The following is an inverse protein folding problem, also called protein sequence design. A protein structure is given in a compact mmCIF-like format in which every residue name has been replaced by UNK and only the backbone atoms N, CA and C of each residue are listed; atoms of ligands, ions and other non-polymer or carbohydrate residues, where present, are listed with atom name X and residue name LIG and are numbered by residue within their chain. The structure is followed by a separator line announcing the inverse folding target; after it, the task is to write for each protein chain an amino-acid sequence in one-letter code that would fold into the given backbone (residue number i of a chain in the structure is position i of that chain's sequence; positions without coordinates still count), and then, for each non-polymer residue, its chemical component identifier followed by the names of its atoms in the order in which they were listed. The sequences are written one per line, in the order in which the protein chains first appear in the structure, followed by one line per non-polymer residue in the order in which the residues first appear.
data_IF_717029337008
#
_entry.id   IF_717029337008
#
_cell.length_a   1.000
_cell.length_b   1.000
_cell.length_c   1.000
_cell.angle_alpha   90.00
_cell.angle_beta   90.00
_cell.angle_gamma   90.00
#
_symmetry.space_group_name_H-M   'P 1'
#
loop_
_entity.id
_entity.type
_entity.pdbx_description
1 polymer ?
#
# COMPACT_ATOMS: atom_id res chain seq x y z
N UNK A 1 9.65 -25.18 18.90
CA UNK A 1 8.96 -24.85 18.77
C UNK A 1 8.10 -24.92 17.59
N UNK A 2 6.77 -24.90 17.19
CA UNK A 2 5.76 -24.80 15.99
C UNK A 2 5.75 -23.08 15.72
N UNK A 3 6.51 -22.62 14.34
CA UNK A 3 6.13 -21.03 14.13
C UNK A 3 5.84 -20.57 13.21
N UNK A 4 4.66 -19.29 13.30
CA UNK A 4 4.75 -18.99 12.28
C UNK A 4 5.58 -18.05 11.22
N UNK A 5 5.06 -18.13 10.09
CA UNK A 5 6.15 -16.78 9.42
C UNK A 5 6.21 -15.81 10.02
N UNK A 6 5.76 -14.96 10.71
CA UNK A 6 6.14 -13.86 11.58
C UNK A 6 7.31 -14.02 12.75
N UNK A 7 6.80 -15.20 13.38
CA UNK A 7 8.02 -15.48 14.39
C UNK A 7 9.05 -16.07 14.10
N UNK A 8 8.95 -16.93 12.63
CA UNK A 8 10.23 -17.09 12.13
C UNK A 8 11.28 -16.06 11.40
N UNK A 9 10.64 -15.10 11.00
CA UNK A 9 11.28 -13.87 10.75
C UNK A 9 11.87 -13.30 11.72
N UNK A 10 11.35 -12.79 12.96
CA UNK A 10 11.73 -12.57 14.25
C UNK A 10 12.92 -13.44 14.59
N UNK A 11 12.67 -14.64 14.97
CA UNK A 11 13.68 -15.78 15.85
C UNK A 11 15.08 -15.92 14.64
N UNK A 12 15.05 -15.60 13.23
CA UNK A 12 16.30 -14.98 12.54
C UNK A 12 16.97 -14.18 12.23
N UNK A 13 15.94 -13.23 13.12
CA UNK A 13 16.69 -11.47 13.52
C UNK A 13 17.45 -11.65 14.53
N UNK A 14 16.93 -11.92 15.36
CA UNK A 14 17.28 -12.48 16.77
C UNK A 14 18.16 -13.13 17.21
N UNK A 15 18.29 -14.28 16.52
CA UNK A 15 19.44 -15.59 16.46
C UNK A 15 18.81 -16.37 17.57
N UNK A 16 17.76 -16.60 18.22
CA UNK A 16 17.12 -17.71 18.80
C UNK A 16 15.54 -17.75 18.43
N UNK A 17 14.71 -18.76 18.99
CA UNK A 17 13.60 -18.98 18.58
C UNK A 17 12.57 -17.50 19.94
N UNK A 18 11.58 -16.98 19.02
CA UNK A 18 10.77 -16.45 19.30
C UNK A 18 9.72 -16.75 19.29
N UNK A 19 8.40 -16.38 20.24
CA UNK A 19 7.15 -16.46 20.66
C UNK A 19 6.27 -15.18 20.49
N UNK A 20 4.96 -15.63 19.99
CA UNK A 20 3.97 -14.51 20.05
C UNK A 20 3.74 -13.60 21.52
N UNK A 21 3.86 -12.40 21.71
CA UNK A 21 4.14 -11.81 22.95
C UNK A 21 5.53 -11.45 23.51
N UNK A 22 6.19 -11.78 23.23
CA UNK A 22 7.55 -11.63 23.64
C UNK A 22 8.20 -10.39 23.49
N UNK A 23 8.89 -9.35 24.51
CA UNK A 23 9.12 -8.25 23.88
C UNK A 23 10.76 -8.73 23.18
N UNK A 24 10.89 -8.43 22.07
CA UNK A 24 12.64 -8.38 21.68
C UNK A 24 13.03 -6.98 21.44
N UNK A 25 14.18 -7.53 20.86
CA UNK A 25 14.91 -5.97 20.09
C UNK A 25 15.43 -6.82 18.61
N UNK A 26 15.11 -6.45 17.86
CA UNK A 26 15.39 -7.40 16.39
C UNK A 26 16.59 -6.17 15.22
N UNK A 27 17.48 -6.74 15.00
CA UNK A 27 17.63 -5.92 13.62
C UNK A 27 16.39 -5.65 12.83
N UNK A 28 17.06 -4.37 12.22
CA UNK A 28 16.30 -3.91 11.03
C UNK A 28 16.96 -3.70 9.45
N UNK A 29 16.39 -4.40 8.69
CA UNK A 29 17.20 -4.47 7.20
C UNK A 29 16.75 -3.28 6.49
N UNK A 30 15.57 -2.91 6.64
CA UNK A 30 15.01 -1.62 6.12
C UNK A 30 14.57 -0.56 6.71
N UNK A 31 14.85 0.55 6.53
CA UNK A 31 14.46 1.75 6.62
C UNK A 31 13.74 2.76 5.77
N UNK A 32 12.51 3.18 5.89
CA UNK A 32 11.94 3.75 5.13
C UNK A 32 11.42 4.75 5.18
N UNK A 33 11.71 6.15 4.59
CA UNK A 33 11.33 7.32 4.88
C UNK A 33 10.90 8.15 3.86
N UNK A 34 9.80 9.47 4.09
CA UNK A 34 9.49 9.80 2.73
C UNK A 34 9.54 11.25 3.08
N UNK A 35 9.07 12.61 2.40
CA UNK A 35 9.30 13.72 2.42
C UNK A 35 8.14 14.43 3.40
N UNK A 36 7.42 13.69 3.93
CA UNK A 36 6.43 14.14 5.64
C UNK A 36 7.08 13.91 6.90
N UNK A 37 8.02 12.87 6.68
CA UNK A 37 7.82 12.06 8.16
C UNK A 37 9.60 11.96 8.36
N UNK A 38 10.30 11.80 7.56
CA UNK A 38 11.72 11.55 7.47
C UNK A 38 12.25 13.02 8.29
N UNK A 39 11.89 14.60 7.63
CA UNK A 39 12.19 15.68 8.40
C UNK A 39 12.27 15.55 9.80
N UNK A 40 11.60 14.67 10.41
CA UNK A 40 10.89 14.69 11.94
C UNK A 40 11.83 13.61 12.27
N UNK A 41 11.90 12.45 11.72
CA UNK A 41 12.82 11.57 12.11
C UNK A 41 14.53 12.04 12.17
N UNK A 42 14.99 12.97 11.13
CA UNK A 42 16.37 13.91 11.08
C UNK A 42 16.61 14.67 12.28
N UNK A 43 15.35 15.25 12.41
CA UNK A 43 15.11 15.98 14.09
C UNK A 43 15.68 15.06 15.07
N UNK A 44 15.08 14.17 15.62
CA UNK A 44 15.41 13.64 16.29
C UNK A 44 16.52 12.91 16.66
N UNK A 45 16.99 12.29 15.01
CA UNK A 45 18.31 12.07 15.29
C UNK A 45 19.57 12.72 15.57
N UNK A 46 19.74 14.30 14.88
CA UNK A 46 20.45 15.02 15.31
C UNK A 46 20.16 15.45 16.74
N UNK A 47 19.08 16.01 17.42
CA UNK A 47 18.94 15.78 18.85
C UNK A 47 19.64 15.08 19.75
N UNK A 48 19.78 13.53 19.52
CA UNK A 48 20.21 12.59 20.20
C UNK A 48 21.90 12.71 20.14
N UNK A 49 22.75 13.79 19.50
CA UNK A 49 23.59 14.14 18.99
C UNK A 49 24.44 13.30 18.19
N UNK A 50 23.43 11.75 17.65
CA UNK A 50 24.11 11.13 16.30
C UNK A 50 24.43 12.07 15.92
N UNK A 51 25.98 11.29 14.67
CA UNK A 51 26.33 11.97 13.73
C UNK A 51 26.50 11.40 12.78
N UNK A 52 26.30 9.45 13.14
CA UNK A 52 26.42 8.94 11.91
C UNK A 52 25.26 7.58 12.10
N UNK A 53 25.07 7.18 10.91
CA UNK A 53 23.79 6.16 10.17
C UNK A 53 24.67 4.71 10.62
N UNK A 54 23.61 4.02 11.25
CA UNK A 54 24.49 2.39 11.98
C UNK A 54 24.04 1.26 10.46
N UNK A 55 23.50 1.32 9.42
CA UNK A 55 23.33 1.12 8.23
C UNK A 55 22.75 1.87 7.31
N UNK A 56 23.78 2.83 6.47
CA UNK A 56 23.16 3.48 5.79
C UNK A 56 22.76 3.12 4.33
N UNK A 57 23.28 2.03 3.55
CA UNK A 57 22.72 1.01 2.63
C UNK A 57 21.40 0.28 2.78
N UNK A 58 20.98 0.32 3.89
CA UNK A 58 19.90 -0.11 4.67
C UNK A 58 18.94 1.15 5.23
N UNK A 59 18.46 2.26 4.56
CA UNK A 59 18.17 3.54 4.69
C UNK A 59 17.66 3.96 3.65
N UNK A 60 16.32 3.92 3.19
CA UNK A 60 15.98 4.90 1.95
C UNK A 60 15.16 6.08 1.76
N UNK A 61 15.17 6.81 1.22
CA UNK A 61 14.19 8.09 1.60
C UNK A 61 13.68 8.12 0.28
N UNK A 62 12.40 8.38 -0.03
CA UNK A 62 11.79 8.39 -1.07
C UNK A 62 10.92 9.51 -0.80
N UNK A 63 10.98 10.86 -1.89
CA UNK A 63 10.01 11.76 -2.31
C UNK A 63 8.72 11.57 -3.17
N UNK A 64 8.12 11.37 -1.92
CA UNK A 64 6.54 10.65 -3.35
C UNK A 64 5.07 11.69 -2.46
N UNK A 65 5.16 12.44 -1.50
CA UNK A 65 3.97 12.89 -1.25
C UNK A 65 3.92 14.17 -1.68
N UNK A 66 5.04 15.13 -1.58
CA UNK A 66 4.71 16.50 -2.48
C UNK A 66 5.79 16.57 -3.29
N UNK A 67 5.68 15.44 -4.73
CA UNK A 67 6.63 16.02 -5.50
C UNK A 67 5.92 15.90 -7.11
N UNK A 68 6.24 17.39 -8.01
CA UNK A 68 7.21 18.26 -7.81
C UNK A 68 6.42 18.85 -6.46
N UNK A 69 7.27 19.98 -5.52
CA UNK A 69 6.51 20.55 -4.33
C UNK A 69 5.95 21.52 -4.66
N UNK A 70 4.85 21.12 -3.67
CA UNK A 70 3.61 22.32 -4.09
C UNK A 70 3.52 23.11 -3.19
N UNK A 71 4.48 23.60 -2.69
CA UNK A 71 4.72 25.20 -1.66
C UNK A 71 6.09 25.11 -1.33
N UNK A 72 6.23 26.53 -0.11
CA UNK A 72 7.23 26.05 -0.10
C UNK A 72 7.53 25.79 1.39
N UNK A 73 6.53 25.30 2.21
CA UNK A 73 6.36 24.74 2.97
C UNK A 73 6.99 23.25 2.81
N UNK A 74 6.00 22.37 1.82
CA UNK A 74 7.09 21.38 1.08
C UNK A 74 8.13 21.20 0.63
N UNK A 75 8.58 22.35 -0.19
CA UNK A 75 9.85 22.54 -0.73
C UNK A 75 11.08 22.32 0.73
N UNK A 76 10.74 23.31 1.53
CA UNK A 76 11.64 23.02 3.04
C UNK A 76 11.66 21.70 3.41
N UNK A 77 10.99 20.73 3.19
CA UNK A 77 10.85 19.42 3.79
C UNK A 77 11.32 18.39 2.66
N UNK A 78 11.37 18.97 2.07
CA UNK A 78 12.33 17.86 0.80
C UNK A 78 13.34 18.45 0.67
N UNK A 79 13.41 20.10 1.20
CA UNK A 79 15.67 20.30 1.30
C UNK A 79 15.96 18.99 2.58
N UNK A 80 16.03 19.21 3.46
CA UNK A 80 15.90 18.66 4.70
C UNK A 80 16.17 17.32 4.55
N UNK A 81 15.28 16.36 3.86
CA UNK A 81 15.32 14.96 3.43
C UNK A 81 16.94 14.89 1.98
N UNK A 82 16.84 15.81 1.34
CA UNK A 82 18.21 15.88 0.21
C UNK A 82 19.32 16.18 0.98
N UNK A 83 19.40 17.15 1.94
CA UNK A 83 20.87 17.72 2.53
C UNK A 83 21.31 16.85 3.63
N UNK A 84 20.22 15.67 4.27
CA UNK A 84 20.57 14.60 4.94
C UNK A 84 21.26 13.43 4.42
N UNK A 85 20.63 13.33 3.57
CA UNK A 85 20.76 12.18 2.64
C UNK A 85 22.21 12.28 1.89
N UNK A 86 22.61 13.34 0.93
CA UNK A 86 23.99 13.92 0.56
C UNK A 86 24.76 14.13 1.77
N UNK A 87 24.36 14.29 2.80
CA UNK A 87 25.70 14.64 4.25
C UNK A 87 25.90 13.24 4.49
N UNK A 88 25.24 12.29 4.45
CA UNK A 88 25.15 10.84 4.67
C UNK A 88 25.62 9.47 3.36
N UNK A 89 25.50 10.46 2.57
CA UNK A 89 25.86 9.68 1.01
C UNK A 89 25.09 8.39 0.93
N UNK A 90 23.63 8.49 1.05
CA UNK A 90 22.47 7.89 0.78
C UNK A 90 22.85 7.41 -0.48
N UNK A 91 22.74 6.32 -0.65
CA UNK A 91 22.39 5.99 -2.17
C UNK A 91 21.16 5.51 -2.46
N UNK A 92 20.35 5.16 -1.56
CA UNK A 92 18.87 4.89 -1.47
C UNK A 92 17.93 6.12 -1.41
N UNK A 93 18.20 7.44 -1.91
CA UNK A 93 17.82 8.54 -2.27
C UNK A 93 17.19 8.54 -4.02
N UNK A 94 15.31 8.89 -3.39
CA UNK A 94 15.03 9.15 -4.70
C UNK A 94 13.78 9.82 -4.62
N UNK A 95 13.99 11.19 -5.55
CA UNK A 95 13.61 12.10 -5.63
C UNK A 95 12.95 12.61 -7.63
N UNK A 96 13.10 13.37 -7.97
CA UNK A 96 12.27 14.09 -9.00
C UNK A 96 12.81 13.15 -10.65
N UNK A 97 14.27 12.66 -10.23
CA UNK A 97 14.94 11.83 -11.30
C UNK A 97 14.41 10.16 -11.46
N UNK A 98 13.66 9.59 -10.03
CA UNK A 98 13.16 8.73 -10.21
C UNK A 98 11.98 8.26 -9.07
N UNK A 99 11.12 9.18 -9.73
CA UNK A 99 9.46 9.56 -9.03
C UNK A 99 9.18 8.08 -9.00
N UNK A 100 8.50 7.53 -7.75
CA UNK A 100 7.54 6.68 -7.57
C UNK A 100 7.21 6.73 -5.90
N UNK A 101 6.04 6.04 -5.94
CA UNK A 101 5.48 5.85 -4.73
C UNK A 101 6.36 5.23 -3.70
N UNK A 102 6.81 5.63 -1.88
CA UNK A 102 7.99 4.39 -1.80
C UNK A 102 7.33 3.10 -1.82
N UNK A 103 5.77 2.40 -1.19
CA UNK A 103 5.43 1.19 -1.59
C UNK A 103 5.55 0.39 -2.99
N UNK A 104 5.32 0.82 -3.71
CA UNK A 104 5.59 0.48 -4.95
C UNK A 104 7.22 0.51 -6.11
N UNK A 105 8.09 1.45 -5.64
CA UNK A 105 9.54 2.17 -5.89
C UNK A 105 10.08 0.99 -5.57
N UNK A 106 9.85 0.90 -4.14
CA UNK A 106 11.63 0.14 -3.20
C UNK A 106 11.03 -1.68 -3.67
N UNK A 107 9.84 -2.25 -3.75
CA UNK A 107 10.40 -3.21 -4.54
C UNK A 107 10.28 -3.90 -6.07
N UNK A 108 10.19 -2.47 -6.98
CA UNK A 108 10.64 -2.40 -7.91
C UNK A 108 11.98 -2.02 -8.49
N UNK A 109 12.52 -1.56 -7.10
CA UNK A 109 14.00 -1.18 -7.21
C UNK A 109 15.11 -2.64 -6.66
N UNK A 110 14.13 -3.78 -6.40
CA UNK A 110 14.40 -4.67 -5.49
C UNK A 110 15.37 -4.53 -3.57
N UNK A 111 14.52 -3.64 -3.67
CA UNK A 111 15.62 -3.25 -1.94
C UNK A 111 14.66 -3.51 -1.25
N UNK A 112 13.85 -4.07 -1.17
CA UNK A 112 12.91 -4.56 -0.32
C UNK A 112 12.69 -5.92 -0.64
N UNK A 113 13.22 -7.50 0.34
CA UNK A 113 13.42 -8.73 -0.68
C UNK A 113 12.26 -9.39 1.00
N UNK A 114 12.12 -10.40 0.32
CA UNK A 114 11.70 -11.28 1.11
C UNK A 114 12.61 -11.95 2.45
N UNK A 115 11.94 -11.94 3.23
CA UNK A 115 12.63 -12.38 4.73
C UNK A 115 13.34 -10.86 5.46
N UNK A 116 13.00 -10.18 4.89
CA UNK A 116 13.64 -8.71 5.96
C UNK A 116 12.42 -8.57 7.11
N UNK A 117 12.79 -7.79 7.98
CA UNK A 117 12.48 -6.63 8.60
C UNK A 117 12.35 -5.51 7.95
N UNK A 118 11.23 -4.67 8.18
CA UNK A 118 11.23 -3.59 7.47
C UNK A 118 10.48 -2.92 8.44
N UNK A 119 10.83 -1.14 8.97
CA UNK A 119 10.39 -0.46 9.66
C UNK A 119 9.98 1.37 8.73
N UNK A 120 9.19 1.94 8.27
CA UNK A 120 8.85 2.80 7.95
C UNK A 120 7.91 4.02 8.53
N UNK A 121 7.92 5.23 8.32
CA UNK A 121 7.27 6.14 9.33
C UNK A 121 5.94 6.16 8.27
N UNK A 122 5.43 5.64 7.17
CA UNK A 122 4.53 5.24 6.83
C UNK A 122 3.37 4.08 7.13
N UNK A 123 2.06 4.45 7.42
CA UNK A 123 1.22 3.30 7.92
C UNK A 123 1.06 1.97 6.93
N UNK A 124 1.67 2.42 6.01
CA UNK A 124 1.79 1.55 4.34
C UNK A 124 2.70 0.90 4.31
N UNK A 125 3.53 0.76 5.27
CA UNK A 125 4.62 -0.01 5.12
C UNK A 125 4.43 -1.56 5.12
N UNK A 126 3.65 -2.15 5.80
CA UNK A 126 3.21 -3.39 5.68
C UNK A 126 2.87 -3.82 4.31
N UNK A 127 2.74 -3.17 3.09
CA UNK A 127 2.45 -3.20 1.56
C UNK A 127 3.29 -4.47 1.80
N UNK A 128 5.10 -4.42 1.88
CA UNK A 128 6.25 -5.09 1.66
C UNK A 128 6.02 -7.08 2.25
N UNK A 129 4.98 -6.96 3.05
CA UNK A 129 4.30 -8.37 3.47
C UNK A 129 4.12 -9.18 2.47
N UNK A 130 3.82 -8.73 0.94
CA UNK A 130 3.21 -9.29 0.26
C UNK A 130 4.45 -10.16 -0.45
N UNK A 131 5.44 -9.68 -0.21
CA UNK A 131 7.16 -10.68 -0.47
C UNK A 131 7.54 -11.29 0.16
N UNK A 132 7.23 -11.75 1.49
CA UNK A 132 7.12 -12.59 2.65
C UNK A 132 8.16 -12.04 3.64
N UNK A 133 7.46 -10.17 4.06
CA UNK A 133 8.70 -9.45 4.93
C UNK A 133 7.94 -9.74 5.68
N UNK A 134 8.44 -9.04 6.98
CA UNK A 134 7.48 -8.39 8.52
C UNK A 134 8.16 -7.40 7.92
N UNK A 135 6.69 -6.05 7.65
CA UNK A 135 6.98 -5.03 7.19
C UNK A 135 5.83 -4.24 7.96
N UNK A 136 6.12 -2.90 8.55
CA UNK A 136 5.69 -2.52 9.51
C UNK A 136 5.66 -0.91 9.54
N UNK A 137 4.72 -0.14 9.92
CA UNK A 137 4.58 1.65 10.29
C UNK A 137 4.64 1.72 11.82
N UNK A 138 6.17 2.59 11.89
CA UNK A 138 6.27 2.93 13.25
C UNK A 138 6.41 4.36 13.08
N UNK A 139 6.62 5.06 14.58
CA UNK A 139 6.50 6.69 15.03
C UNK A 139 7.65 6.85 14.23
N UNK A 140 8.34 8.69 14.12
CA UNK A 140 9.31 8.80 13.48
C UNK A 140 10.39 8.91 14.59
N UNK A 141 10.16 8.77 15.74
CA UNK A 141 10.88 8.53 16.86
C UNK A 141 12.03 7.04 17.03
N UNK A 142 10.87 6.10 16.82
CA UNK A 142 11.40 5.04 16.46
C UNK A 142 12.21 4.87 15.18
N UNK A 143 11.95 5.25 14.12
CA UNK A 143 12.84 5.70 12.92
C UNK A 143 14.04 6.18 13.03
N UNK A 144 14.32 7.18 14.13
CA UNK A 144 15.58 7.84 14.71
C UNK A 144 16.55 6.90 15.39
N UNK A 145 15.23 5.95 16.23
CA UNK A 145 16.56 5.42 17.22
C UNK A 145 16.96 3.65 16.17
N UNK A 146 16.04 3.80 15.19
CA UNK A 146 17.30 2.37 14.18
C UNK A 146 17.66 2.69 13.06
N UNK A 147 18.20 4.44 12.92
CA UNK A 147 18.91 4.85 12.35
C UNK A 147 20.28 5.24 13.02
N UNK A 148 19.76 5.25 14.14
CA UNK A 148 20.95 4.84 15.43
C UNK A 148 21.43 3.79 15.30
N UNK A 149 20.86 2.80 15.61
CA UNK A 149 21.17 2.06 16.31
C UNK A 149 21.04 0.49 15.65
N UNK A 150 20.62 0.74 14.08
CA UNK A 150 20.25 -0.43 13.53
C UNK A 150 19.30 -1.76 13.85
N UNK A 151 18.78 -1.19 14.63
CA UNK A 151 17.36 -2.20 16.05
C UNK A 151 16.34 -1.43 15.84
N UNK A 152 15.13 -2.53 16.24
CA UNK A 152 14.17 -1.74 17.34
C UNK A 152 13.27 -2.50 17.83
N UNK A 153 12.89 -2.27 18.79
CA UNK A 153 11.87 -3.11 19.89
C UNK A 153 10.45 -3.59 19.52
N UNK A 154 10.50 -4.91 19.57
CA UNK A 154 8.82 -5.29 19.20
C UNK A 154 8.28 -6.08 20.15
N UNK A 155 6.99 -5.65 20.10
CA UNK A 155 6.01 -7.11 20.66
C UNK A 155 6.13 -8.15 19.56
N UNK A 156 6.74 -9.62 19.72
CA UNK A 156 6.11 -10.57 18.77
C UNK A 156 4.52 -10.08 18.31
N UNK A 157 4.56 -9.76 16.96
CA UNK A 157 2.34 -10.03 16.88
C UNK A 157 2.17 -11.28 17.23
N UNK A 158 1.18 -11.77 17.65
CA UNK A 158 -0.10 -12.50 17.34
C UNK A 158 -0.42 -12.84 15.73
N UNK A 159 -0.71 -13.98 15.16
CA UNK A 159 -0.54 -13.93 13.71
C UNK A 159 -2.01 -14.17 13.48
N UNK A 160 -3.28 -14.28 12.45
CA UNK A 160 -4.70 -14.34 12.32
C UNK A 160 -3.92 -14.85 11.01
N UNK A 161 -5.03 -16.31 10.71
CA UNK A 161 -4.44 -16.70 9.54
C UNK A 161 -5.69 -16.83 8.31
N UNK A 162 -5.90 -15.94 7.50
CA UNK A 162 -7.05 -15.55 6.85
C UNK A 162 -6.87 -16.79 5.44
N UNK A 163 -7.63 -17.31 4.91
CA UNK A 163 -7.56 -18.58 4.31
C UNK A 163 -8.88 -18.28 3.19
N UNK A 164 -8.43 -17.98 1.96
CA UNK A 164 -9.30 -17.64 0.65
C UNK A 164 -9.74 -18.99 0.22
N UNK A 165 -11.15 -19.27 -0.16
CA UNK A 165 -11.31 -20.83 -0.95
C UNK A 165 -12.59 -19.57 -2.14
N UNK A 166 -12.27 -21.14 -2.96
CA UNK A 166 -13.46 -21.02 -4.24
C UNK A 166 -12.40 -20.31 -5.47
N UNK A 167 -13.66 -19.45 -6.38
CA UNK A 167 -12.98 -18.88 -7.52
C UNK A 167 -13.59 -17.32 -7.72
N UNK A 168 -12.77 -16.56 -7.81
CA UNK A 168 -13.24 -14.90 -8.13
C UNK A 168 -13.92 -14.70 -9.43
N UNK A 169 -14.92 -13.78 -9.50
CA UNK A 169 -15.70 -13.89 -10.28
C UNK A 169 -15.61 -12.60 -11.18
N UNK A 170 -15.76 -12.18 -12.24
CA UNK A 170 -14.83 -11.00 -12.93
C UNK A 170 -15.21 -9.50 -12.72
N UNK A 171 -14.33 -8.99 -12.16
CA UNK A 171 -13.94 -7.66 -11.92
C UNK A 171 -14.06 -7.49 -10.09
N UNK A 172 -13.21 -8.81 -9.80
CA UNK A 172 -13.10 -9.36 -8.08
C UNK A 172 -11.34 -9.61 -8.47
N UNK A 173 -10.79 -8.37 -7.55
CA UNK A 173 -9.65 -8.24 -7.38
C UNK A 173 -9.33 -8.51 -5.38
N UNK A 174 -7.57 -8.89 -5.51
CA UNK A 174 -6.72 -8.17 -4.11
C UNK A 174 -7.83 -7.07 -3.42
N UNK A 175 -7.94 -6.15 -3.89
CA UNK A 175 -8.48 -5.03 -3.26
C UNK A 175 -9.70 -4.72 -2.54
N UNK A 176 -10.75 -6.12 -3.17
CA UNK A 176 -11.99 -6.77 -2.60
C UNK A 176 -11.95 -7.43 -1.42
N UNK A 177 -10.65 -8.50 -1.57
CA UNK A 177 -10.26 -9.44 -0.96
C UNK A 177 -10.00 -8.32 0.72
N UNK A 178 -9.46 -7.49 0.48
CA UNK A 178 -8.57 -7.19 1.33
C UNK A 178 -9.88 -6.03 2.11
N UNK A 179 -11.12 -5.33 1.50
CA UNK A 179 -12.25 -4.72 2.00
C UNK A 179 -13.14 -5.61 2.57
N UNK A 180 -13.06 -7.13 2.12
CA UNK A 180 -14.31 -7.85 2.19
C UNK A 180 -13.59 -8.67 4.08
N UNK A 181 -12.64 -8.72 4.03
CA UNK A 181 -11.99 -8.98 5.66
C UNK A 181 -11.99 -7.78 6.76
N UNK A 182 -12.09 -6.43 5.89
CA UNK A 182 -12.29 -5.05 7.13
C UNK A 182 -13.97 -5.06 7.09
N UNK A 183 -14.25 -5.80 6.44
CA UNK A 183 -16.14 -5.55 6.58
C UNK A 183 -16.46 -6.65 7.61
N UNK A 184 -15.55 -7.86 7.44
CA UNK A 184 -16.33 -8.71 8.53
C UNK A 184 -15.76 -8.80 9.97
N UNK A 185 -14.05 -8.16 9.63
CA UNK A 185 -13.74 -7.87 11.49
C UNK A 185 -13.41 -6.77 11.74
N UNK A 186 -13.88 -5.30 11.04
CA UNK A 186 -13.82 -4.31 11.30
C UNK A 186 -12.62 -3.88 11.24
N UNK A 187 -12.30 -2.41 11.69
CA UNK A 187 -10.95 -1.58 11.55
C UNK A 187 -9.76 -1.94 12.65
N UNK A 188 -9.79 -2.92 13.41
CA UNK A 188 -9.36 -3.19 14.62
C UNK A 188 -9.12 -4.83 15.01
N UNK A 189 -9.85 -5.14 14.30
CA UNK A 189 -10.07 -7.16 14.38
C UNK A 189 -9.37 -7.74 14.50
N UNK A 190 -7.93 -6.93 13.64
CA UNK A 190 -6.36 -7.51 13.81
C UNK A 190 -5.64 -6.76 14.24
N UNK A 191 -5.87 -5.64 15.81
CA UNK A 191 -5.53 -4.71 16.27
C UNK A 191 -3.65 -5.39 17.00
N UNK A 192 -2.68 -5.07 16.85
CA UNK A 192 -1.02 -5.57 16.70
C UNK A 192 -1.04 -6.75 16.40
N UNK A 193 -1.71 -7.47 15.09
CA UNK A 193 -1.44 -8.98 14.98
C UNK A 193 -1.06 -8.91 13.89
N UNK A 194 -0.10 -9.96 13.30
CA UNK A 194 -0.46 -9.63 11.75
C UNK A 194 -1.28 -10.51 11.17
N UNK A 195 -1.51 -10.83 9.77
CA UNK A 195 -2.22 -11.05 9.10
C UNK A 195 -1.61 -12.01 7.90
N UNK A 196 -2.17 -13.20 8.27
CA UNK A 196 -1.19 -14.13 7.17
C UNK A 196 -2.45 -14.72 6.61
N UNK A 197 -2.06 -14.39 4.86
CA UNK A 197 -3.07 -14.87 3.69
C UNK A 197 -2.32 -16.17 2.64
N UNK A 198 -3.20 -16.90 2.82
CA UNK A 198 -3.32 -17.94 2.28
C UNK A 198 -4.54 -18.57 1.60
N UNK A 199 -4.42 -20.13 0.75
CA UNK A 199 -5.40 -20.75 0.32
C UNK A 199 -5.21 -20.37 -1.39
N UNK A 200 -5.84 -21.32 -1.83
CA UNK A 200 -5.87 -21.48 -3.28
C UNK A 200 -6.15 -20.18 -4.17
N UNK A 201 -6.52 -19.10 -3.47
CA UNK A 201 -7.10 -17.67 -4.33
C UNK A 201 -6.00 -17.06 -4.27
N UNK A 202 -5.37 -16.99 -3.12
CA UNK A 202 -3.93 -16.79 -2.83
C UNK A 202 -2.92 -17.02 -4.02
N UNK A 203 -2.61 -17.65 -4.24
CA UNK A 203 -1.73 -18.66 -4.90
C UNK A 203 -2.12 -18.13 -6.50
N UNK A 204 -3.05 -18.24 -6.77
CA UNK A 204 -3.38 -17.28 -8.01
C UNK A 204 -3.70 -15.77 -8.57
N UNK A 205 -3.38 -15.12 -7.20
CA UNK A 205 -2.72 -13.77 -7.20
C UNK A 205 -1.82 -13.39 -7.91
N UNK A 206 -2.31 -12.12 -9.09
CA UNK A 206 -0.98 -11.37 -9.01
C UNK A 206 0.27 -10.76 -8.05
N UNK A 207 0.92 -10.36 -8.40
CA UNK A 207 1.30 -9.56 -7.44
C UNK A 207 0.85 -8.27 -6.75
N UNK A 208 0.62 -7.67 -7.50
CA UNK A 208 -0.23 -6.16 -7.76
C UNK A 208 -1.19 -6.15 -7.06
N UNK A 209 -1.71 -7.27 -6.95
CA UNK A 209 -3.13 -8.28 -5.80
C UNK A 209 -2.72 -8.17 -4.55
N UNK A 210 -1.67 -8.82 -4.48
CA UNK A 210 -0.97 -9.08 -3.19
C UNK A 210 -0.38 -7.87 -2.53
N UNK A 211 0.13 -6.96 -3.51
CA UNK A 211 0.50 -5.82 -2.37
C UNK A 211 -0.64 -4.84 -2.23
N UNK A 212 -1.80 -4.89 -2.97
CA UNK A 212 -3.18 -3.82 -2.57
C UNK A 212 -4.01 -5.03 -0.93
N UNK A 213 -3.59 -6.18 -0.96
CA UNK A 213 -3.80 -6.58 -0.07
C UNK A 213 -3.59 -6.16 1.31
N UNK A 214 -1.94 -6.56 1.03
CA UNK A 214 -0.91 -6.23 2.33
C UNK A 214 -0.71 -5.30 2.67
N UNK A 215 -0.70 -3.68 1.92
CA UNK A 215 -0.96 -2.69 1.94
C UNK A 215 -1.90 -2.17 2.86
N UNK A 216 -3.48 -2.68 2.67
CA UNK A 216 -4.48 -2.40 3.37
C UNK A 216 -4.46 -3.28 4.77
N UNK A 217 -3.48 -4.08 5.11
CA UNK A 217 -3.88 -4.83 6.35
C UNK A 217 -3.92 -3.78 7.75
N UNK A 218 -3.26 -2.58 7.82
CA UNK A 218 -3.53 -1.69 8.83
C UNK A 218 -4.61 -0.97 8.98
N UNK A 219 -5.42 -1.39 8.15
CA UNK A 219 -6.94 -0.67 7.95
C UNK A 219 -8.01 -1.57 8.90
N UNK A 220 -7.51 -2.88 8.97
CA UNK A 220 -7.74 -3.57 10.25
C UNK A 220 -7.25 -3.42 11.56
N UNK A 221 -6.18 -3.00 11.47
CA UNK A 221 -5.49 -2.76 12.65
C UNK A 221 -4.07 -3.29 12.91
N UNK A 222 -4.13 -4.26 11.85
CA UNK A 222 -2.75 -5.55 11.76
C UNK A 222 -1.36 -4.27 11.73
N UNK A 223 -0.24 -4.99 12.37
CA UNK A 223 0.92 -4.65 12.15
C UNK A 223 1.72 -4.90 10.46
N UNK A 224 0.66 -5.82 10.20
CA UNK A 224 1.72 -6.64 8.88
C UNK A 224 0.34 -7.75 8.23
N UNK A 225 0.54 -7.28 6.93
CA UNK A 225 -0.33 -8.21 5.98
C UNK A 225 0.54 -9.30 5.41
N UNK A 226 1.10 -10.68 5.77
CA UNK A 226 2.01 -11.24 5.73
C UNK A 226 1.71 -12.29 4.19
N UNK A 227 2.42 -12.33 2.95
CA UNK A 227 1.80 -13.76 2.33
C UNK A 227 3.63 -14.27 2.15
N UNK A 228 3.53 -16.00 2.11
CA UNK A 228 4.14 -16.66 2.17
C UNK A 228 5.37 -16.40 0.71
N UNK A 229 6.60 -16.98 0.42
CA UNK A 229 6.75 -16.66 -0.96
C UNK A 229 6.53 -18.22 -1.89
N UNK A 230 6.29 -17.88 -2.74
CA UNK A 230 5.70 -18.83 -4.13
C UNK A 230 6.51 -18.34 -5.44
N UNK A 231 5.87 -19.15 -6.30
CA UNK A 231 6.55 -19.28 -7.81
C UNK A 231 6.10 -17.95 -8.76
N UNK A 232 5.25 -17.52 -8.28
CA UNK A 232 5.22 -15.94 -8.24
C UNK A 232 5.95 -14.61 -7.72
N UNK A 233 5.74 -14.86 -6.63
CA UNK A 233 6.86 -14.30 -5.77
C UNK A 233 8.20 -14.16 -6.38
N UNK A 234 9.02 -15.24 -6.65
CA UNK A 234 10.13 -15.43 -7.33
C UNK A 234 10.56 -15.07 -8.53
N UNK A 235 9.26 -14.99 -9.45
CA UNK A 235 9.12 -14.51 -10.88
C UNK A 235 8.99 -13.03 -10.92
N UNK A 236 8.40 -12.30 -10.09
CA UNK A 236 8.40 -10.98 -9.95
C UNK A 236 10.30 -10.15 -9.40
N UNK A 237 10.33 -11.38 -8.70
CA UNK A 237 12.23 -10.89 -8.07
C UNK A 237 12.99 -11.18 -9.24
N UNK A 238 12.86 -12.23 -9.89
CA UNK A 238 13.85 -12.82 -10.83
C UNK A 238 15.20 -11.75 -11.78
N UNK A 239 14.31 -10.59 -12.02
CA UNK A 239 14.59 -9.83 -13.12
C UNK A 239 15.54 -8.70 -12.22
N UNK A 240 15.28 -8.48 -11.09
CA UNK A 240 15.72 -7.45 -10.11
C UNK A 240 17.14 -7.67 -9.72
N UNK A 241 18.01 -6.51 -9.63
CA UNK A 241 19.10 -6.35 -8.83
C UNK A 241 18.69 -6.26 -7.35
N UNK A 242 18.42 -7.30 -6.38
CA UNK A 242 18.31 -7.57 -5.44
C UNK A 242 19.57 -7.69 -4.38
N UNK A 243 19.11 -5.97 -3.34
CA UNK A 243 20.18 -5.82 -2.37
C UNK A 243 21.07 -6.74 -1.68
N UNK A 244 20.05 -8.27 -1.39
CA UNK A 244 21.01 -9.12 -0.66
C UNK A 244 20.44 -9.65 -1.13
N UNK A 245 20.21 -11.39 -0.58
CA UNK A 245 20.06 -12.86 -0.90
C UNK A 245 18.87 -12.96 0.26
N UNK A 246 17.28 -12.87 -0.42
CA UNK A 246 16.47 -13.50 0.00
C UNK A 246 16.49 -14.40 0.96
N UNK A 247 15.58 -14.69 2.03
CA UNK A 247 15.55 -15.80 2.82
C UNK A 247 13.72 -16.02 2.50
N UNK A 248 13.77 -17.53 2.54
CA UNK A 248 12.20 -17.84 2.92
C UNK A 248 11.87 -18.54 3.85
N UNK A 249 10.78 -18.10 4.78
CA UNK A 249 9.83 -18.38 5.79
C UNK A 249 8.78 -19.02 5.38
N UNK A 250 8.22 -20.15 5.78
CA UNK A 250 6.92 -20.42 5.98
C UNK A 250 6.72 -20.78 7.34
N UNK A 251 5.29 -20.66 7.59
CA UNK A 251 4.72 -21.46 8.90
C UNK A 251 4.83 -22.76 9.03
N UNK A 252 5.16 -23.37 10.49
CA UNK A 252 5.17 -24.43 10.45
C UNK A 252 3.88 -25.22 10.34
N UNK A 253 3.43 -26.34 9.89
CA UNK A 253 2.83 -27.34 9.96
C UNK A 253 2.19 -27.46 11.69
N UNK A 254 0.98 -26.31 11.78
CA UNK A 254 0.39 -26.82 13.23
C UNK A 254 1.23 -25.38 14.36
N UNK A 255 1.44 -24.30 13.11
CA UNK A 255 1.67 -23.24 13.90
C UNK A 255 0.53 -23.06 14.88
N UNK A 256 0.44 -22.12 15.84
CA UNK A 256 -0.22 -21.83 16.78
C UNK A 256 -1.04 -20.28 16.14
N UNK A 257 -1.96 -20.02 15.73
CA UNK A 257 -2.93 -19.00 15.38
C UNK A 257 -3.57 -18.02 16.50
N UNK A 258 -4.02 -16.76 16.33
CA UNK A 258 -5.38 -16.58 17.33
C UNK A 258 -6.38 -16.68 16.86
N UNK A 259 -6.51 -16.97 15.38
CA UNK A 259 -7.66 -16.54 14.94
C UNK A 259 -7.73 -17.48 13.25
N UNK A 260 -8.19 -18.59 12.98
CA UNK A 260 -7.98 -19.00 11.66
C UNK A 260 -9.52 -18.24 10.94
N UNK A 261 -9.70 -17.33 10.18
CA UNK A 261 -10.40 -16.98 9.58
C UNK A 261 -10.70 -17.83 7.53
N UNK A 262 -12.11 -18.26 7.52
CA UNK A 262 -11.97 -18.87 6.14
C UNK A 262 -13.01 -18.41 5.29
N UNK A 263 -13.05 -17.57 4.11
CA UNK A 263 -13.52 -16.85 3.13
C UNK A 263 -13.67 -17.30 1.86
N UNK A 264 -14.82 -18.07 1.61
CA UNK A 264 -15.24 -18.79 0.48
C UNK A 264 -15.66 -17.27 -0.33
N UNK A 265 -14.97 -17.14 -1.60
CA UNK A 265 -15.10 -15.86 -2.20
C UNK A 265 -15.78 -15.92 -3.78
N UNK A 266 -16.58 -17.50 -4.03
CA UNK A 266 -17.28 -18.08 -5.13
C UNK A 266 -18.45 -17.31 -4.98
N UNK A 267 -18.90 -16.28 -4.79
CA UNK A 267 -20.24 -15.55 -5.02
C UNK A 267 -19.83 -13.93 -4.41
N UNK A 268 -18.31 -13.61 -4.39
CA UNK A 268 -17.98 -12.13 -4.22
C UNK A 268 -18.51 -11.42 -5.14
N UNK A 269 -18.80 -10.28 -4.29
CA UNK A 269 -18.74 -9.08 -5.68
C UNK A 269 -18.13 -8.23 -5.85
N UNK A 270 -17.78 -7.17 -6.44
CA UNK A 270 -16.51 -6.01 -5.82
C UNK A 270 -17.19 -4.96 -5.12
N UNK A 271 -16.09 -5.09 -3.75
CA UNK A 271 -16.80 -4.53 -2.81
C UNK A 271 -16.54 -2.68 -2.59
N UNK A 272 -17.55 -1.60 -2.62
CA UNK A 272 -17.47 -0.51 -2.00
C UNK A 272 -17.54 -0.25 -0.32
N UNK A 273 -16.25 0.29 -0.31
CA UNK A 273 -16.54 1.05 1.44
C UNK A 273 -16.91 2.26 1.68
N UNK A 274 -17.77 2.64 2.00
CA UNK A 274 -18.62 3.95 2.47
C UNK A 274 -18.48 4.24 3.56
N UNK A 275 -18.12 6.22 3.28
CA UNK A 275 -17.66 7.00 4.35
C UNK A 275 -17.87 6.31 5.68
N UNK A 276 -17.54 6.48 6.82
CA UNK A 276 -16.26 7.26 7.04
C UNK A 276 -15.18 6.47 7.42
N UNK A 277 -15.35 5.14 7.30
CA UNK A 277 -14.89 3.77 7.70
C UNK A 277 -14.22 2.90 6.36
N UNK A 278 -12.88 2.20 6.44
CA UNK A 278 -13.30 0.87 5.74
C UNK A 278 -13.99 -0.19 5.59
N UNK A 279 -14.04 -0.27 6.70
CA UNK A 279 -15.04 -1.36 7.15
C UNK A 279 -16.78 -1.33 6.64
N UNK A 280 -17.26 0.09 6.57
CA UNK A 280 -18.43 0.15 5.73
C UNK A 280 -18.66 -0.17 3.95
N UNK A 281 -18.63 -1.78 4.29
CA UNK A 281 -18.21 -2.15 3.12
C UNK A 281 -19.78 -3.03 2.52
N UNK A 282 -20.12 -2.22 1.22
CA UNK A 282 -20.89 -3.10 0.24
C UNK A 282 -20.60 -3.39 -0.66
N UNK A 283 -21.59 -4.22 -1.31
CA UNK A 283 -21.28 -5.06 -2.95
C UNK A 283 -21.84 -4.29 -3.38
N UNK A 284 -21.01 -4.02 -4.75
CA UNK A 284 -21.50 -3.19 -6.03
C UNK A 284 -23.00 -3.24 -6.21
N UNK A 285 -23.59 -4.13 -6.19
CA UNK A 285 -24.98 -4.10 -6.31
C UNK A 285 -25.80 -3.68 -5.63
N UNK A 286 -25.49 -3.50 -3.78
CA UNK A 286 -26.30 -3.12 -3.03
C UNK A 286 -25.85 -1.17 -3.43
N UNK A 287 -24.90 -1.29 -3.55
CA UNK A 287 -23.98 0.31 -3.62
C UNK A 287 -24.87 1.12 -5.21
N UNK A 288 -25.27 0.18 -6.27
CA UNK A 288 -25.66 0.95 -7.07
C UNK A 288 -26.92 1.61 -7.17
N UNK A 289 -27.56 0.52 -6.23
CA UNK A 289 -29.56 0.88 -5.94
C UNK A 289 -29.32 2.42 -4.95
N UNK A 290 -28.06 2.79 -4.44
CA UNK A 290 -28.29 3.91 -3.55
C UNK A 290 -28.24 5.37 -4.27
N UNK A 291 -27.92 5.06 -5.76
CA UNK A 291 -28.16 6.40 -7.03
C UNK A 291 -27.28 7.55 -6.70
N UNK A 292 -25.88 6.77 -6.26
CA UNK A 292 -25.29 8.29 -5.42
C UNK A 292 -23.86 8.75 -6.70
N UNK A 293 -24.22 9.80 -7.31
CA UNK A 293 -23.69 10.79 -7.77
C UNK A 293 -22.13 11.27 -6.79
N UNK A 294 -21.04 11.18 -8.31
CA UNK A 294 -19.72 11.60 -7.65
C UNK A 294 -19.48 12.53 -8.60
N UNK A 295 -18.34 13.28 -7.69
CA UNK A 295 -17.74 14.46 -8.26
C UNK A 295 -16.75 14.56 -8.87
N UNK A 296 -15.79 13.25 -8.60
CA UNK A 296 -14.62 12.79 -8.70
C UNK A 296 -14.20 11.34 -8.90
N UNK A 297 -13.34 10.51 -9.56
CA UNK A 297 -13.03 9.35 -9.32
C UNK A 297 -11.53 9.48 -9.61
N UNK A 298 -11.09 8.61 -8.73
CA UNK A 298 -9.21 8.64 -8.31
C UNK A 298 -8.60 7.25 -8.99
N UNK A 299 -7.85 6.91 -9.61
CA UNK A 299 -7.18 6.16 -9.87
C UNK A 299 -5.60 6.18 -9.55
N UNK A 300 -5.49 5.30 -8.53
CA UNK A 300 -3.52 5.44 -8.06
C UNK A 300 -3.42 5.49 -7.02
N UNK A 301 -2.41 5.47 -6.32
CA UNK A 301 -1.70 5.41 -4.90
C UNK A 301 -0.46 3.89 -4.82
N UNK A 302 -0.43 4.06 -3.54
CA UNK A 302 0.59 2.56 -3.00
C UNK A 302 -0.27 1.47 -3.13
N UNK A 303 -1.45 1.85 -2.94
CA UNK A 303 -2.68 0.56 -3.08
C UNK A 303 -3.08 -0.11 -4.56
N UNK A 304 -3.39 0.82 -5.28
CA UNK A 304 -3.51 0.52 -6.68
C UNK A 304 -3.08 1.85 -8.33
N UNK A 305 -2.33 1.69 -7.97
CA UNK A 305 -1.52 2.54 -8.83
C UNK A 305 -0.39 1.90 -9.58
N UNK A 306 -0.73 0.52 -9.78
CA UNK A 306 0.18 -0.39 -10.28
C UNK A 306 0.02 -0.72 -12.03
N UNK A 307 0.47 -1.26 -13.20
CA UNK A 307 0.16 -1.61 -14.38
C UNK A 307 -1.11 -2.17 -14.24
N UNK A 308 -1.36 -3.36 -13.77
CA UNK A 308 -2.73 -3.98 -13.71
C UNK A 308 -3.80 -3.59 -13.96
N UNK A 309 -3.82 -2.50 -13.02
CA UNK A 309 -4.63 -1.40 -11.94
C UNK A 309 -5.27 -0.58 -13.47
N UNK A 310 -4.27 -0.06 -14.10
CA UNK A 310 -4.06 0.90 -15.86
C UNK A 310 -4.92 0.02 -16.30
N UNK A 311 -4.23 -0.96 -16.54
CA UNK A 311 -4.86 -1.63 -18.09
C UNK A 311 -6.35 -2.11 -17.92
N UNK A 312 -6.73 -2.65 -16.31
CA UNK A 312 -8.23 -2.94 -15.85
C UNK A 312 -8.83 -1.66 -16.03
N UNK A 313 -8.41 -0.12 -15.30
CA UNK A 313 -9.47 1.00 -16.16
C UNK A 313 -9.33 1.21 -17.61
N UNK A 314 -7.99 1.28 -17.93
CA UNK A 314 -7.97 1.06 -19.66
C UNK A 314 -8.70 0.56 -20.52
N UNK A 315 -9.33 -0.80 -19.98
CA UNK A 315 -10.08 -1.99 -20.32
C UNK A 315 -11.47 -1.35 -20.48
N UNK A 316 -12.05 -0.73 -19.22
CA UNK A 316 -13.30 -0.16 -19.02
C UNK A 316 -13.42 1.51 -19.49
N UNK A 317 -12.19 2.15 -19.50
CA UNK A 317 -12.75 3.57 -20.64
C UNK A 317 -12.87 3.50 -21.76
N UNK A 318 -11.77 2.81 -22.80
CA UNK A 318 -11.16 2.70 -24.06
C UNK A 318 -12.88 2.97 -25.03
N UNK A 319 -13.03 4.02 -25.78
CA UNK A 319 -14.08 4.30 -26.56
C UNK A 319 -15.11 4.92 -25.81
N UNK A 320 -15.22 5.45 -24.40
CA UNK A 320 -16.17 5.96 -23.46
C UNK A 320 -15.57 7.15 -23.17
N UNK A 321 -16.20 7.80 -22.53
CA UNK A 321 -16.05 9.33 -22.06
C UNK A 321 -16.63 9.61 -20.30
N UNK A 322 -15.65 10.16 -19.71
CA UNK A 322 -15.95 10.71 -18.06
C UNK A 322 -17.26 11.14 -18.07
N UNK A 323 -18.01 11.17 -17.39
CA UNK A 323 -19.39 12.22 -17.36
C UNK A 323 -19.17 13.55 -16.93
N UNK A 324 -19.73 14.01 -17.85
CA UNK A 324 -19.46 15.40 -17.71
C UNK A 324 -19.26 16.27 -16.31
N UNK A 325 -19.97 16.09 -15.37
CA UNK A 325 -20.10 16.28 -13.88
C UNK A 325 -18.80 15.72 -13.18
N UNK A 326 -18.12 14.47 -13.45
CA UNK A 326 -16.68 14.02 -12.95
C UNK A 326 -15.54 14.37 -13.06
N UNK A 327 -14.74 14.49 -12.84
CA UNK A 327 -13.37 14.44 -12.84
C UNK A 327 -12.65 13.11 -12.76
N UNK A 328 -11.84 12.78 -13.55
CA UNK A 328 -11.22 11.12 -13.59
C UNK A 328 -9.79 12.10 -13.04
N UNK A 329 -8.96 12.07 -12.13
CA UNK A 329 -7.52 11.58 -11.99
C UNK A 329 -7.15 9.91 -12.11
N UNK A 330 -5.42 9.79 -12.78
CA UNK A 330 -5.00 8.99 -12.86
C UNK A 330 -3.61 9.04 -12.31
N UNK A 331 -3.42 8.27 -11.37
CA UNK A 331 -2.11 8.50 -11.15
C UNK A 331 -1.02 7.41 -10.95
N UNK A 332 -0.30 6.83 -11.92
CA UNK A 332 0.92 5.72 -12.19
C UNK A 332 1.09 5.61 -10.56
N UNK A 333 2.00 4.40 -9.99
CA UNK A 333 2.76 4.51 -8.97
C UNK A 333 4.22 4.56 -9.17
N UNK A 334 4.77 4.72 -10.30
CA UNK A 334 5.91 4.84 -10.18
C UNK A 334 6.55 5.41 -11.84
N UNK A 335 7.34 5.87 -12.12
CA UNK A 335 8.11 6.19 -13.63
C UNK A 335 8.00 5.08 -14.69
N UNK A 336 8.46 4.09 -13.97
CA UNK A 336 8.49 2.87 -14.87
C UNK A 336 7.16 2.41 -15.26
N UNK A 337 6.28 2.60 -13.69
CA UNK A 337 4.61 2.51 -14.36
C UNK A 337 4.28 3.06 -15.79
N UNK A 338 4.07 4.17 -15.29
CA UNK A 338 3.71 5.75 -16.59
C UNK A 338 4.69 5.49 -17.68
N UNK A 339 6.16 4.95 -17.89
CA UNK A 339 6.60 4.04 -19.26
C UNK A 339 6.20 3.36 -19.88
N UNK A 340 5.40 2.27 -19.13
CA UNK A 340 5.28 0.92 -19.86
C UNK A 340 3.53 1.90 -20.21
N UNK A 341 2.75 1.87 -19.43
CA UNK A 341 1.72 2.43 -19.48
C UNK A 341 1.28 3.18 -20.78
N UNK A 342 2.58 3.84 -20.75
CA UNK A 342 2.30 4.36 -22.35
C UNK A 342 2.81 3.80 -23.41
N UNK A 343 3.65 3.50 -23.17
CA UNK A 343 4.31 2.66 -24.81
C UNK A 343 2.89 1.09 -24.68
N UNK A 344 1.95 0.84 -24.22
CA UNK A 344 1.03 0.16 -24.63
C UNK A 344 -0.10 1.24 -24.89
N UNK A 345 -0.10 2.31 -24.74
CA UNK A 345 -1.05 3.11 -25.60
C UNK A 345 -2.17 3.31 -24.85
N UNK A 346 -2.06 3.04 -22.89
CA UNK A 346 -2.49 3.37 -21.95
C UNK A 346 -3.31 4.92 -22.09
N UNK A 347 -2.04 5.70 -21.75
CA UNK A 347 -2.26 7.24 -21.25
C UNK A 347 -3.22 7.98 -22.55
N UNK A 348 -2.85 7.34 -24.07
CA UNK A 348 -4.10 8.00 -24.70
C UNK A 348 -5.42 7.95 -25.04
N UNK A 349 -5.82 6.67 -24.24
CA UNK A 349 -7.29 5.75 -23.88
C UNK A 349 -7.49 6.94 -22.32
N UNK A 350 -6.60 6.61 -21.65
CA UNK A 350 -7.34 8.00 -20.43
C UNK A 350 -7.43 9.67 -20.52
N UNK A 351 -6.62 10.30 -21.61
CA UNK A 351 -6.77 11.68 -21.83
C UNK A 351 -8.16 11.33 -23.16
N UNK A 352 -8.37 10.83 -24.02
CA UNK A 352 -8.93 10.40 -24.77
C UNK A 352 -10.38 10.40 -24.23
N UNK A 353 -10.71 9.35 -22.80
CA UNK A 353 -11.66 9.46 -22.02
C UNK A 353 -12.42 10.49 -21.33
N UNK A 354 -11.00 11.91 -21.12
CA UNK A 354 -11.13 12.75 -20.28
C UNK A 354 -10.80 13.28 -19.32
N UNK A 355 -9.74 12.10 -18.42
CA UNK A 355 -8.79 11.95 -17.43
C UNK A 355 -7.70 13.03 -17.17
N UNK A 356 -7.58 13.32 -16.31
CA UNK A 356 -6.14 13.69 -16.07
C UNK A 356 -5.07 12.69 -15.88
N UNK A 357 -4.01 12.83 -15.94
CA UNK A 357 -2.99 11.43 -16.14
C UNK A 357 -2.07 12.41 -15.34
N UNK A 358 -1.15 12.48 -13.97
CA UNK A 358 -0.05 12.89 -13.31
C UNK A 358 0.90 12.37 -13.46
N UNK A 359 1.62 12.77 -12.70
CA UNK A 359 3.22 12.35 -12.53
C UNK A 359 2.80 11.31 -11.11
N UNK A 360 3.63 10.08 -10.91
CA UNK A 360 4.07 9.56 -9.98
C UNK A 360 3.77 10.14 -8.51
N UNK A 361 2.70 9.66 -8.00
CA UNK A 361 3.17 10.59 -6.50
C UNK A 361 1.82 10.16 -5.51
N UNK A 362 2.00 10.25 -4.22
CA UNK A 362 0.72 9.64 -3.49
C UNK A 362 -0.03 10.83 -3.33
N UNK A 363 0.35 12.39 -3.95
CA UNK A 363 -1.36 12.80 -4.73
C UNK A 363 -2.30 12.96 -3.33
N UNK A 364 -3.71 12.76 -4.06
CA UNK A 364 -5.04 13.34 -3.26
C UNK A 364 -4.78 12.58 -2.19
N UNK A 365 -4.56 10.76 -2.22
CA UNK A 365 -5.08 9.95 -1.08
C UNK A 365 -4.59 10.45 0.58
N UNK A 366 -3.94 11.40 0.30
CA UNK A 366 -3.58 11.78 2.25
C UNK A 366 -4.05 13.25 1.85
N UNK A 367 -5.09 14.07 0.83
CA UNK A 367 -5.56 15.58 1.02
C UNK A 367 -4.40 16.40 1.14
N UNK A 368 -3.21 16.09 0.69
CA UNK A 368 -1.51 16.76 0.16
C UNK A 368 -1.39 17.43 -0.80
N UNK A 369 -1.60 17.02 -1.71
CA UNK A 369 -1.37 17.41 -3.34
C UNK A 369 -2.38 16.58 -4.70
N UNK A 370 -2.38 17.53 -5.30
CA UNK A 370 -3.19 17.46 -6.41
C UNK A 370 -4.50 16.90 -6.52
N UNK A 371 -5.67 16.96 -7.07
CA UNK A 371 -7.35 16.27 -6.70
C UNK A 371 -7.50 16.25 -5.31
N UNK A 372 -7.71 17.22 -4.62
CA UNK A 372 -8.21 17.58 -3.43
C UNK A 372 -9.21 18.06 -3.53
N UNK A 373 -10.29 17.53 -2.80
CA UNK A 373 -11.50 17.73 -2.43
C UNK A 373 -11.67 18.97 -2.14
N UNK A 374 -13.03 19.28 -2.51
CA UNK A 374 -14.24 20.59 -1.82
C UNK A 374 -14.92 19.83 -0.82
N UNK A 375 -15.29 20.97 -0.13
CA UNK A 375 -16.87 20.51 0.50
C UNK A 375 -18.08 20.12 -0.16
N UNK A 376 -18.14 19.26 0.50
CA UNK A 376 -19.20 18.41 -0.21
C UNK A 376 -19.60 17.73 -1.48
N UNK A 377 -18.05 17.53 -1.73
CA UNK A 377 -17.58 16.60 -3.04
C UNK A 377 -17.50 15.09 -2.28
N UNK A 378 -18.38 14.49 -3.24
CA UNK A 378 -18.08 13.03 -3.57
C UNK A 378 -16.91 12.12 -4.48
N UNK A 379 -15.88 11.31 -3.89
CA UNK A 379 -15.30 10.87 -4.49
C UNK A 379 -15.32 9.40 -4.55
N UNK A 380 -15.16 8.65 -5.19
CA UNK A 380 -14.83 7.03 -5.59
C UNK A 380 -13.35 6.72 -5.59
N UNK A 381 -12.42 5.98 -5.34
CA UNK A 381 -11.38 5.76 -5.17
C UNK A 381 -10.60 4.71 -4.97
N UNK A 382 -9.60 4.11 -5.48
CA UNK A 382 -8.72 3.05 -5.57
C UNK A 382 -7.52 3.29 -4.54
N UNK A 383 -8.20 4.55 -3.72
CA UNK A 383 -7.15 4.84 -1.86
C UNK A 383 -6.98 3.65 -0.60
N UNK A 384 -6.43 3.62 -0.16
CA UNK A 384 -6.78 3.05 1.16
C UNK A 384 -7.55 3.53 1.98
N UNK A 385 -7.98 4.63 2.36
CA UNK A 385 -8.71 5.40 3.49
C UNK A 385 -9.54 6.33 2.95
N UNK A 386 -10.87 6.25 3.92
CA UNK A 386 -11.72 6.82 3.23
C UNK A 386 -12.53 7.72 5.04
N UNK A 387 -11.50 7.99 5.60
CA UNK A 387 -11.77 8.91 7.01
C UNK A 387 -11.91 10.31 6.48
N UNK A 388 -12.93 10.82 7.55
CA UNK A 388 -13.11 12.41 7.27
C UNK A 388 -11.70 13.26 7.04
N UNK A 389 -11.79 14.10 5.92
CA UNK A 389 -11.07 14.98 5.65
C UNK A 389 -9.59 14.19 5.34
N UNK A 390 -9.74 13.19 4.75
CA UNK A 390 -8.80 12.41 4.18
C UNK A 390 -7.96 12.82 2.92
N UNK A 391 -9.26 12.96 2.05
CA UNK A 391 -8.64 13.62 0.74
C UNK A 391 -8.98 15.20 0.23
N UNK A 392 -9.29 15.96 1.70
CA UNK A 392 -9.62 17.64 1.54
C UNK A 392 -10.00 17.96 2.51
N UNK A 393 -11.43 18.53 2.01
CA UNK A 393 -12.30 19.15 3.06
C UNK A 393 -12.97 18.11 3.78
N UNK A 394 -13.38 18.14 5.05
CA UNK A 394 -13.97 17.62 6.03
C UNK A 394 -15.21 16.90 5.54
N UNK A 395 -16.05 17.64 5.62
CA UNK A 395 -17.25 17.08 4.47
C UNK A 395 -17.01 16.40 3.74
N UNK A 396 -16.16 16.24 2.97
CA UNK A 396 -16.15 15.49 1.75
C UNK A 396 -16.39 14.06 1.95
N UNK A 397 -16.68 13.16 0.83
CA UNK A 397 -17.16 11.55 1.06
C UNK A 397 -16.18 10.92 0.05
N UNK A 398 -15.43 10.19 0.55
CA UNK A 398 -14.41 8.93 -0.33
C UNK A 398 -15.52 7.66 -0.09
N UNK A 399 -15.48 6.83 -1.03
CA UNK A 399 -15.85 5.63 -1.48
C UNK A 399 -14.61 4.71 -1.74
N UNK A 400 -14.13 3.55 -1.43
CA UNK A 400 -13.12 2.66 -1.68
C UNK A 400 -13.47 2.01 -2.54
N UNK A 401 -12.92 1.76 -3.80
CA UNK A 401 -13.52 0.48 -4.71
C UNK A 401 -12.39 0.28 -5.49
N UNK A 402 -12.18 -1.14 -6.31
CA UNK A 402 -10.87 -1.44 -7.20
C UNK A 402 -11.34 -0.95 -8.49
N UNK A 403 -9.72 -0.79 -8.82
CA UNK A 403 -10.17 -0.22 -10.44
C UNK A 403 -11.08 0.23 -11.48
N UNK A 404 -11.77 -1.27 -11.73
CA UNK A 404 -12.96 -1.72 -12.40
C UNK A 404 -14.06 -0.73 -12.11
N UNK A 405 -13.95 -0.72 -10.99
CA UNK A 405 -15.61 0.09 -10.72
C UNK A 405 -15.64 1.68 -10.53
N UNK A 406 -14.25 2.14 -9.67
CA UNK A 406 -13.77 3.40 -10.16
C UNK A 406 -13.72 3.54 -11.92
N UNK A 407 -13.49 3.14 -12.98
CA UNK A 407 -13.17 3.52 -14.00
C UNK A 407 -15.07 3.35 -14.55
N UNK A 408 -15.81 2.72 -13.96
CA UNK A 408 -17.17 2.37 -14.56
C UNK A 408 -17.67 3.66 -13.99
N UNK A 409 -17.68 3.91 -12.63
CA UNK A 409 -18.55 5.00 -11.92
C UNK A 409 -17.91 6.43 -12.55
N UNK A 410 -16.93 6.11 -13.11
CA UNK A 410 -16.19 7.86 -13.87
C UNK A 410 -17.46 7.77 -15.15
N UNK A 411 -17.51 7.06 -15.74
CA UNK A 411 -18.18 7.11 -16.83
C UNK A 411 -19.91 7.12 -16.81
N UNK A 412 -20.35 6.83 -15.60
CA UNK A 412 -21.89 6.96 -15.18
C UNK A 412 -21.92 8.05 -14.64
N UNK A 413 -21.23 8.99 -14.30
CA UNK A 413 -20.96 9.90 -13.15
C UNK A 413 -21.80 9.85 -11.75
N UNK A 414 -21.93 8.31 -11.70
CA UNK A 414 -22.21 7.75 -10.24
C UNK A 414 -21.81 7.03 -10.08
N UNK A 415 -22.03 5.66 -8.99
CA UNK A 415 -21.66 4.53 -8.65
C UNK A 415 -21.94 3.58 -9.08
N UNK A 416 -21.29 2.60 -10.13
CA UNK A 416 -21.61 1.97 -11.40
C UNK A 416 -21.14 0.70 -11.32
N UNK A 417 -21.65 -0.55 -11.50
CA UNK A 417 -21.42 -2.02 -11.79
C UNK A 417 -20.67 -1.64 -13.29
N UNK A 418 -19.12 -2.31 -12.74
CA UNK A 418 -18.34 -2.32 -14.76
C UNK A 418 -19.28 -3.45 -15.14
N UNK A 419 -19.90 -4.63 -15.09
CA UNK A 419 -20.18 -5.15 -15.70
C UNK A 419 -21.77 -4.46 -16.33
N UNK A 420 -22.42 -4.20 -16.25
CA UNK A 420 -23.57 -3.09 -16.60
C UNK A 420 -22.46 -2.10 -18.13
N UNK A 421 -21.38 -1.85 -18.53
CA UNK A 421 -21.18 -1.08 -19.09
C UNK A 421 -20.91 -1.59 -20.82
#
# INVERSE_FOLDING_TARGET
MKQTITEKIFSDHVGKEVSAGEIIESKIDMIIGNDITTPISIKQFERSGATKLANPDGFAIVMDHYIPTKDILSANQAKISREFAYKHDLKNYFDEKDMGIEHALLPEKGLVIPGDVIIGADSHTCTHGALGAFSTGMGSTDLAYAMITGKNWFKVPESIKVVFKGKLDKHVYGKDLILEIIRQIGVDGALYKALEFSGEVIEGLSMDDRFSMCNMAIEAGAKSGIIAVDEITKEFLKDKNLRDKPKFFYSDEGAKYDKILEIDVTNLDPVIAYPFLPSNGKSVRQAVRDDLAIDQAFIGSCTNGRLSDLRIAAQILKGKKVARKTRLIITPATQKIARAAEKEGLIDIFIEAGAVVSNPTCGACLGGYMGILGANERCISTTNRNFVGRMGDRTSEIYLANSAVVAASAIAGKIADPRDL
#
